data_IF_983391513386
#
_entry.id   IF_983391513386
#
_cell.length_a   1.000
_cell.length_b   1.000
_cell.length_c   1.000
_cell.angle_alpha   90.00
_cell.angle_beta   90.00
_cell.angle_gamma   90.00
#
_symmetry.space_group_name_H-M   'P 1'
#
loop_
_entity.id
_entity.type
_entity.pdbx_description
1 polymer ?
#
# COMPACT_ATOMS: atom_id res chain seq x y z
N UNK A 1 2.39 -8.95 11.32
CA UNK A 1 1.99 -7.63 10.44
C UNK A 1 0.52 -7.37 10.98
N UNK A 2 -0.78 -7.96 10.35
CA UNK A 2 -2.43 -7.38 10.44
C UNK A 2 -2.61 -6.96 11.93
N UNK A 3 -2.24 -7.78 13.01
CA UNK A 3 -2.54 -7.18 14.63
C UNK A 3 -2.21 -6.22 15.01
N UNK A 4 -1.57 -5.40 14.46
CA UNK A 4 -1.36 -4.17 14.65
C UNK A 4 -2.35 -3.33 14.29
N UNK A 5 -2.81 -4.04 13.38
CA UNK A 5 -3.97 -2.80 12.86
C UNK A 5 -4.92 -2.38 12.93
N UNK A 6 -5.61 -3.93 13.72
CA UNK A 6 -6.99 -4.62 14.55
C UNK A 6 -6.55 -4.06 15.71
N UNK A 7 -5.41 -3.99 16.51
CA UNK A 7 -5.34 -2.98 17.72
C UNK A 7 -5.23 -1.81 17.84
N UNK A 8 -5.27 -1.01 16.53
CA UNK A 8 -5.05 0.50 16.75
C UNK A 8 -6.94 1.11 15.77
N UNK A 9 -7.37 -0.31 16.23
CA UNK A 9 -8.60 0.29 15.35
C UNK A 9 -9.19 0.59 14.17
N UNK A 10 -7.62 0.58 13.26
CA UNK A 10 -7.74 0.60 11.87
C UNK A 10 -8.59 -0.47 11.06
N UNK A 11 -8.29 -1.52 11.23
CA UNK A 11 -8.87 -2.66 10.90
C UNK A 11 -10.17 -3.34 11.58
N UNK A 12 -11.27 -4.09 11.36
CA UNK A 12 -12.07 -4.85 11.88
C UNK A 12 -11.83 -6.36 11.24
N UNK A 13 -11.56 -7.35 12.13
CA UNK A 13 -11.85 -8.71 11.82
C UNK A 13 -13.35 -9.47 11.80
N UNK A 14 -14.13 -9.14 10.74
CA UNK A 14 -15.25 -9.85 10.56
C UNK A 14 -15.94 -11.30 10.22
N UNK A 15 -16.46 -12.47 11.03
CA UNK A 15 -16.89 -13.51 10.41
C UNK A 15 -17.45 -13.48 9.20
N UNK A 16 -17.39 -14.16 8.15
CA UNK A 16 -18.09 -14.20 7.04
C UNK A 16 -19.38 -14.51 7.09
N UNK A 17 -20.53 -14.07 6.97
CA UNK A 17 -21.66 -14.81 7.12
C UNK A 17 -22.14 -15.82 6.32
N UNK A 18 -21.47 -16.26 5.05
CA UNK A 18 -21.77 -17.30 4.34
C UNK A 18 -20.68 -18.26 4.71
N UNK A 19 -19.40 -18.07 5.14
CA UNK A 19 -18.54 -18.80 5.35
C UNK A 19 -17.67 -18.73 7.35
N UNK A 20 -18.50 -19.19 7.81
CA UNK A 20 -18.04 -18.91 9.09
C UNK A 20 -16.61 -19.51 9.59
N UNK A 21 -16.09 -20.28 8.84
CA UNK A 21 -14.73 -20.71 9.15
C UNK A 21 -13.40 -19.23 8.62
N UNK A 22 -14.24 -18.68 7.56
CA UNK A 22 -13.33 -17.21 6.99
C UNK A 22 -13.76 -16.08 8.09
N UNK A 23 -12.32 -15.45 8.15
CA UNK A 23 -12.71 -13.84 8.57
C UNK A 23 -12.30 -12.51 7.43
N UNK A 24 -13.07 -11.86 7.61
CA UNK A 24 -12.77 -10.74 6.48
C UNK A 24 -12.47 -9.49 6.78
N UNK A 25 -11.64 -9.21 6.61
CA UNK A 25 -10.81 -7.51 6.59
C UNK A 25 -11.22 -6.64 6.28
N UNK A 26 -12.01 -5.53 6.84
CA UNK A 26 -12.90 -4.18 6.60
C UNK A 26 -11.96 -3.50 6.88
N UNK A 27 -12.06 -1.97 6.63
CA UNK A 27 -11.36 -0.71 6.95
C UNK A 27 -12.42 -0.12 7.49
N UNK A 28 -12.12 0.32 9.51
CA UNK A 28 -12.55 1.34 9.85
C UNK A 28 -12.94 2.46 9.23
N UNK A 29 -13.97 3.41 9.71
CA UNK A 29 -13.72 5.34 8.93
C UNK A 29 -12.11 5.76 9.45
N UNK A 30 -11.82 5.14 10.81
CA UNK A 30 -10.33 5.45 11.14
C UNK A 30 -9.51 4.96 10.06
N UNK A 31 -9.79 4.28 9.91
CA UNK A 31 -8.51 3.21 8.86
C UNK A 31 -9.15 3.64 7.35
N UNK A 32 -9.85 4.12 7.10
CA UNK A 32 -10.07 4.85 5.93
C UNK A 32 -9.28 6.06 5.79
N UNK A 33 -9.57 7.15 6.43
CA UNK A 33 -9.15 8.28 6.71
C UNK A 33 -7.25 8.07 6.94
N UNK A 34 -6.69 7.13 7.92
CA UNK A 34 -5.61 7.12 7.83
C UNK A 34 -5.22 6.76 6.46
N UNK A 35 -5.58 5.43 5.75
CA UNK A 35 -5.24 5.18 5.16
C UNK A 35 -5.11 6.31 3.50
N UNK A 36 -6.29 6.89 3.16
CA UNK A 36 -6.41 8.34 2.55
C UNK A 36 -5.03 8.89 2.64
N UNK A 37 -4.27 9.52 3.93
CA UNK A 37 -3.60 10.31 4.44
C UNK A 37 -2.48 10.13 3.94
N UNK A 38 -2.17 7.96 4.38
CA UNK A 38 -0.73 7.70 3.98
C UNK A 38 -0.83 7.42 2.52
N UNK A 39 -1.90 6.88 1.33
CA UNK A 39 -1.80 6.85 0.10
C UNK A 39 -1.46 7.86 -0.73
N UNK A 40 -1.62 9.06 -0.41
CA UNK A 40 -0.96 10.41 -1.12
C UNK A 40 0.61 10.40 -0.86
N UNK A 41 0.84 9.75 0.74
CA UNK A 41 2.70 10.56 0.78
C UNK A 41 3.06 9.13 0.03
N UNK A 42 1.91 7.61 -0.16
CA UNK A 42 3.28 6.65 -0.81
C UNK A 42 3.18 6.84 -2.29
N UNK A 43 1.95 7.61 -2.82
CA UNK A 43 2.09 7.15 -4.72
C UNK A 43 3.38 8.74 -5.04
N UNK A 44 3.48 9.35 -4.50
CA UNK A 44 5.08 10.24 -4.03
C UNK A 44 6.00 9.35 -4.48
N UNK A 45 6.37 8.59 -3.11
CA UNK A 45 7.68 7.70 -3.55
C UNK A 45 7.76 6.64 -4.52
N UNK A 46 5.92 6.42 -4.94
CA UNK A 46 6.31 5.54 -5.72
C UNK A 46 6.62 5.88 -7.45
N UNK A 47 6.40 6.85 -7.38
CA UNK A 47 6.43 7.92 -8.35
C UNK A 47 8.27 8.31 -8.67
N UNK A 48 8.93 8.08 -7.50
CA UNK A 48 10.40 8.45 -7.42
C UNK A 48 10.81 7.18 -7.66
N UNK A 49 10.85 6.08 -7.17
CA UNK A 49 11.60 4.75 -7.45
C UNK A 49 11.18 4.29 -8.33
N UNK A 50 10.28 4.76 -9.39
CA UNK A 50 10.12 3.71 -10.69
C UNK A 50 10.01 4.81 -11.74
N UNK A 51 11.03 6.19 -11.31
CA UNK A 51 11.05 7.06 -12.23
C UNK A 51 12.39 6.60 -12.80
N UNK A 52 12.18 6.69 -14.17
CA UNK A 52 13.13 6.29 -15.14
C UNK A 52 14.78 6.32 -15.13
N UNK A 53 15.49 5.10 -13.97
CA UNK A 53 16.76 5.27 -13.91
C UNK A 53 17.48 4.60 -15.30
N UNK A 54 17.42 5.20 -16.23
CA UNK A 54 18.74 5.44 -17.39
C UNK A 54 19.48 5.48 -17.74
N UNK A 55 20.85 4.28 -17.19
CA UNK A 55 21.88 4.56 -17.79
C UNK A 55 21.98 5.44 -18.80
N UNK A 56 22.12 6.46 -19.43
CA UNK A 56 22.91 7.10 -20.49
C UNK A 56 24.33 7.05 -21.10
N UNK A 57 24.52 5.94 -21.46
CA UNK A 57 25.84 4.81 -21.63
C UNK A 57 25.56 5.67 -23.33
N UNK A 58 26.25 6.96 -23.31
CA UNK A 58 27.12 7.36 -24.69
C UNK A 58 28.12 6.46 -24.85
N UNK A 59 28.12 5.34 -25.80
CA UNK A 59 29.32 5.12 -26.35
C UNK A 59 29.57 5.60 -27.35
N UNK A 60 30.24 6.80 -27.13
CA UNK A 60 31.31 7.22 -28.95
C UNK A 60 31.80 6.43 -29.34
N UNK A 61 31.11 6.05 -30.45
CA UNK A 61 32.08 5.38 -31.79
C UNK A 61 32.08 6.47 -32.72
N UNK A 62 33.41 7.22 -32.30
CA UNK A 62 33.72 7.73 -33.88
C UNK A 62 34.20 7.30 -34.19
N UNK A 63 33.89 6.02 -35.39
CA UNK A 63 35.22 6.48 -36.45
C UNK A 63 36.19 7.58 -37.26
#
# INVERSE_FOLDING_TARGET
>A
MIARLLRRGLLDKVRDPQDGRRFLLRLTDDGVRTHRRLTVRTARMNQVLLAPSLPRNRRCSSS
#
